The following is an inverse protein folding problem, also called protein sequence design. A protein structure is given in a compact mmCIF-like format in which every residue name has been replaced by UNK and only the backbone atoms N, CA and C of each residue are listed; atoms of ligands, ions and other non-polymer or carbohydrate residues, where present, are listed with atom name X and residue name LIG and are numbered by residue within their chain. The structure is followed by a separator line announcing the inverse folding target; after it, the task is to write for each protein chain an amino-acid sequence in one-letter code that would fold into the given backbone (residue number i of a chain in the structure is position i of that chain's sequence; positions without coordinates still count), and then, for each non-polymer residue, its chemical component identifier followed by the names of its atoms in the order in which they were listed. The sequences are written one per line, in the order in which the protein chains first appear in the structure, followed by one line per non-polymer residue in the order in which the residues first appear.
data_IF_772714852909
#
_entry.id   IF_772714852909
#
_cell.length_a   1.000
_cell.length_b   1.000
_cell.length_c   1.000
_cell.angle_alpha   90.00
_cell.angle_beta   90.00
_cell.angle_gamma   90.00
#
_symmetry.space_group_name_H-M   'P 1'
#
loop_
_entity.id
_entity.type
_entity.pdbx_description
1 polymer ?
#
# COMPACT_ATOMS: atom_id res chain seq x y z
N UNK A 1 -24.68 8.14 31.78
CA UNK A 1 -24.65 7.22 30.49
C UNK A 1 -24.41 7.70 29.49
N UNK A 2 -23.28 7.90 28.91
CA UNK A 2 -23.22 8.65 27.52
C UNK A 2 -22.74 7.32 26.19
N UNK A 3 -23.04 7.84 25.39
CA UNK A 3 -22.93 6.43 23.92
C UNK A 3 -21.38 5.91 24.05
N UNK A 4 -21.30 4.59 24.11
CA UNK A 4 -19.68 3.90 23.80
C UNK A 4 -18.92 4.64 22.89
N UNK A 5 -18.06 5.02 22.86
CA UNK A 5 -17.16 5.45 21.31
C UNK A 5 -17.67 4.01 20.40
N UNK A 6 -18.61 3.93 19.36
CA UNK A 6 -18.48 2.89 18.14
C UNK A 6 -17.20 2.55 17.95
N UNK A 7 -16.69 1.37 18.08
CA UNK A 7 -15.46 0.71 17.33
C UNK A 7 -16.23 1.07 15.70
N UNK A 8 -16.02 2.01 14.83
CA UNK A 8 -16.45 1.97 14.09
C UNK A 8 -15.31 1.12 12.82
N UNK A 9 -16.72 -0.16 12.44
CA UNK A 9 -16.53 -1.09 11.68
C UNK A 9 -15.67 -0.37 10.45
N UNK A 10 -14.22 -0.32 10.33
CA UNK A 10 -13.56 0.90 8.87
C UNK A 10 -13.86 -0.07 7.95
N UNK A 11 -14.33 0.68 7.31
CA UNK A 11 -15.01 -0.33 5.65
C UNK A 11 -14.46 0.19 4.36
N UNK A 12 -14.26 -0.02 3.58
CA UNK A 12 -12.93 0.14 2.13
C UNK A 12 -13.52 0.04 0.97
N UNK A 13 -13.60 0.58 0.12
CA UNK A 13 -14.03 0.17 -1.04
C UNK A 13 -12.96 -0.54 -1.57
N UNK A 14 -13.19 -1.15 -2.26
CA UNK A 14 -12.03 -2.38 -3.42
C UNK A 14 -12.65 -2.44 -4.83
N UNK A 15 -11.94 -1.63 -5.43
CA UNK A 15 -12.62 -1.17 -6.82
C UNK A 15 -11.48 -1.90 -8.11
N UNK A 16 -12.24 -2.70 -8.77
CA UNK A 16 -11.21 -3.43 -9.82
C UNK A 16 -12.35 -3.35 -11.30
N UNK A 17 -11.15 -2.70 -12.39
CA UNK A 17 -12.27 -2.86 -13.28
C UNK A 17 -13.02 -1.85 -13.86
N UNK A 18 -13.26 -0.74 -13.26
CA UNK A 18 -14.41 -0.03 -12.71
C UNK A 18 -15.73 -0.77 -11.69
N UNK A 19 -15.55 -1.96 -11.24
CA UNK A 19 -16.34 -2.27 -10.21
C UNK A 19 -15.80 -2.19 -9.13
N UNK A 20 -17.06 -1.33 -7.87
CA UNK A 20 -16.61 -1.05 -6.61
C UNK A 20 -17.34 -2.24 -5.56
N UNK A 21 -16.80 -3.08 -4.39
CA UNK A 21 -16.75 -4.11 -3.76
C UNK A 21 -16.31 -3.35 -2.45
N UNK A 22 -17.50 -3.22 -1.29
CA UNK A 22 -17.28 -2.99 -0.38
C UNK A 22 -16.46 -4.21 0.81
N UNK A 23 -15.66 -4.05 1.86
CA UNK A 23 -15.54 -5.38 2.58
C UNK A 23 -15.11 -4.60 3.86
N UNK A 24 -14.84 -5.35 5.00
CA UNK A 24 -14.82 -4.68 6.13
C UNK A 24 -14.00 -5.90 6.99
N UNK A 25 -13.73 -6.78 6.46
CA UNK A 25 -12.59 -7.91 7.19
C UNK A 25 -11.15 -8.62 5.91
N UNK A 26 -10.27 -8.86 6.45
CA UNK A 26 -9.76 -9.43 5.78
C UNK A 26 -9.80 -10.77 5.18
N UNK A 27 -10.64 -11.25 5.60
CA UNK A 27 -11.00 -12.37 4.67
C UNK A 27 -11.22 -12.27 3.28
N UNK A 28 -12.56 -11.34 3.39
CA UNK A 28 -13.33 -10.96 2.25
C UNK A 28 -12.28 -9.92 1.43
N UNK A 29 -11.03 -9.44 1.86
CA UNK A 29 -10.13 -8.56 0.97
C UNK A 29 -8.86 -9.90 -0.13
N UNK A 30 -8.51 -11.19 0.88
CA UNK A 30 -8.36 -11.68 0.62
C UNK A 30 -8.85 -12.56 -0.73
N UNK A 31 -9.94 -12.82 -0.49
CA UNK A 31 -10.91 -13.86 -1.15
C UNK A 31 -11.28 -12.99 -2.50
N UNK A 32 -11.27 -11.72 -2.67
CA UNK A 32 -11.02 -10.70 -4.01
C UNK A 32 -9.89 -10.53 -4.06
N UNK A 33 -8.72 -10.39 -3.57
CA UNK A 33 -6.81 -10.19 -3.95
C UNK A 33 -6.78 -12.12 -4.80
N UNK A 34 -7.54 -12.91 -3.71
CA UNK A 34 -7.26 -14.48 -4.74
C UNK A 34 -5.87 -14.92 -4.51
N UNK A 35 -5.26 -16.18 -4.90
CA UNK A 35 -3.91 -16.33 -5.65
C UNK A 35 -3.40 -15.51 -6.22
N UNK A 36 -4.02 -15.50 -7.53
CA UNK A 36 -3.95 -14.97 -8.76
C UNK A 36 -4.62 -13.41 -8.84
N UNK A 37 -3.85 -12.33 -8.65
CA UNK A 37 -4.00 -11.13 -8.14
C UNK A 37 -4.79 -10.11 -9.59
N UNK A 38 -5.86 -9.65 -9.38
CA UNK A 38 -6.40 -8.33 -10.89
C UNK A 38 -4.72 -7.48 -10.68
N UNK A 39 -5.23 -7.18 -12.56
CA UNK A 39 -3.97 -6.77 -12.39
C UNK A 39 -3.89 -5.25 -12.14
N UNK A 40 -4.60 -4.35 -11.72
CA UNK A 40 -5.06 -3.46 -10.84
C UNK A 40 -5.69 -3.67 -9.98
N UNK A 41 -5.71 -2.80 -8.67
CA UNK A 41 -6.74 -2.69 -7.40
C UNK A 41 -6.39 -1.08 -6.71
N UNK A 42 -7.74 -0.88 -6.64
CA UNK A 42 -7.64 0.65 -5.60
C UNK A 42 -8.75 -0.05 -4.63
N UNK A 43 -8.18 0.85 -3.53
CA UNK A 43 -8.77 0.40 -1.97
C UNK A 43 -8.79 1.89 -1.59
N UNK A 44 -10.34 2.20 -1.18
CA UNK A 44 -10.92 3.96 -1.07
C UNK A 44 -11.27 3.78 0.20
N UNK A 45 -10.99 4.53 1.14
CA UNK A 45 -11.46 4.53 2.20
C UNK A 45 -13.00 4.88 2.10
N UNK A 46 -13.49 4.62 3.06
CA UNK A 46 -15.33 5.40 3.23
C UNK A 46 -14.96 6.39 4.32
N UNK A 47 -14.19 6.35 5.02
CA UNK A 47 -13.70 7.82 6.00
C UNK A 47 -13.45 9.09 5.31
N UNK A 48 -12.06 8.65 4.71
CA UNK A 48 -11.41 9.98 4.53
C UNK A 48 -11.38 10.06 3.10
N UNK A 49 -10.55 10.66 2.15
CA UNK A 49 -9.90 10.84 0.98
C UNK A 49 -8.43 10.59 1.23
N UNK A 50 -8.41 9.29 1.32
CA UNK A 50 -7.43 7.89 1.10
C UNK A 50 -7.71 7.18 -0.08
N UNK A 51 -6.32 6.71 -0.67
CA UNK A 51 -6.42 5.49 -1.43
C UNK A 51 -5.05 5.07 -1.41
N UNK A 52 -5.17 3.53 -1.84
CA UNK A 52 -3.88 2.65 -1.45
C UNK A 52 -3.84 1.91 -3.51
N UNK A 53 -3.54 2.76 -4.18
CA UNK A 53 -3.63 1.94 -5.52
C UNK A 53 -2.40 0.79 -5.32
N UNK A 54 -2.75 -0.52 -6.05
CA UNK A 54 -2.17 -1.80 -5.91
C UNK A 54 -2.17 -2.17 -7.35
N UNK A 55 -1.12 -2.44 -8.10
CA UNK A 55 -0.82 -3.15 -9.58
C UNK A 55 0.24 -4.37 -9.52
N UNK A 56 -0.37 -5.67 -10.13
CA UNK A 56 0.20 -6.81 -9.74
C UNK A 56 0.73 -7.01 -11.49
N UNK A 57 2.10 -7.53 -11.13
CA UNK A 57 2.53 -8.35 -12.57
C UNK A 57 3.59 -9.46 -12.03
N UNK A 58 3.35 -10.56 -13.11
CA UNK A 58 4.36 -11.73 -12.52
C UNK A 58 4.83 -12.17 -11.05
N UNK A 59 5.41 -11.35 -10.51
CA UNK A 59 5.78 -12.38 -8.95
C UNK A 59 5.98 -10.29 -8.35
N UNK A 60 5.44 -9.69 -8.87
CA UNK A 60 5.80 -7.96 -8.07
C UNK A 60 4.62 -7.42 -8.57
N UNK A 61 4.19 -6.52 -7.09
CA UNK A 61 3.40 -5.53 -7.04
C UNK A 61 4.29 -3.87 -7.31
N UNK A 62 3.42 -2.69 -7.45
CA UNK A 62 3.90 -1.45 -6.92
C UNK A 62 2.71 -0.87 -6.36
N UNK A 63 2.94 0.31 -5.44
CA UNK A 63 1.90 0.59 -4.45
C UNK A 63 2.19 1.92 -5.18
N UNK A 64 0.70 2.78 -4.57
CA UNK A 64 0.97 4.10 -5.09
C UNK A 64 -0.13 4.23 -3.83
N UNK A 65 0.19 5.27 -3.15
CA UNK A 65 -0.69 6.25 -1.98
C UNK A 65 -1.23 7.19 -1.84
N UNK A 66 -2.21 7.90 -1.86
CA UNK A 66 -2.86 9.31 -2.41
C UNK A 66 -3.86 9.24 -1.05
N UNK A 67 -3.65 10.68 -0.35
CA UNK A 67 -4.24 11.19 0.30
C UNK A 67 -4.88 12.59 -0.38
N UNK A 68 -5.56 13.19 0.76
CA UNK A 68 -5.71 14.86 0.34
C UNK A 68 -4.03 16.03 0.53
N UNK A 69 -3.33 15.83 0.91
CA UNK A 69 -1.87 16.34 0.98
C UNK A 69 -0.81 15.74 0.11
N UNK A 70 -0.99 14.45 -0.28
CA UNK A 70 0.72 13.54 -0.19
C UNK A 70 -0.29 12.90 -1.55
N UNK A 71 0.98 12.44 -2.04
CA UNK A 71 0.90 11.60 -3.25
C UNK A 71 2.55 10.91 -3.03
N UNK A 72 2.33 9.18 -3.03
CA UNK A 72 3.33 8.88 -2.72
C UNK A 72 3.63 7.51 -3.29
N UNK A 73 4.94 6.98 -3.94
CA UNK A 73 4.91 5.86 -4.09
C UNK A 73 5.75 4.74 -3.57
N UNK A 74 5.28 3.60 -3.25
CA UNK A 74 6.04 2.84 -2.68
C UNK A 74 7.32 2.48 -3.26
N UNK A 75 8.27 2.49 -2.16
CA UNK A 75 10.21 2.18 -2.69
C UNK A 75 10.41 0.76 -1.97
N UNK A 76 9.99 -0.69 -2.21
CA UNK A 76 10.66 -1.47 -1.90
C UNK A 76 10.04 -2.05 -0.39
N UNK A 77 10.43 -2.80 0.21
CA UNK A 77 10.34 -3.16 1.29
C UNK A 77 11.58 -1.87 2.10
N UNK A 78 10.83 -1.94 3.35
CA UNK A 78 11.78 -1.02 4.08
C UNK A 78 12.62 -1.22 4.47
N UNK A 79 14.26 -0.85 4.44
CA UNK A 79 15.30 -1.34 5.27
C UNK A 79 15.49 -0.76 6.19
N UNK A 80 16.42 -1.74 7.08
CA UNK A 80 16.55 -1.06 8.93
C UNK A 80 17.27 0.24 9.01
N UNK A 81 16.56 1.42 9.05
CA UNK A 81 16.83 2.10 9.65
C UNK A 81 16.80 3.73 8.92
N UNK A 82 15.60 3.06 7.49
CA UNK A 82 15.73 4.14 6.10
C UNK A 82 14.26 5.34 7.03
N UNK A 83 14.71 6.41 6.38
CA UNK A 83 13.96 7.90 6.72
C UNK A 83 12.61 7.67 6.10
N UNK A 84 11.42 7.89 6.45
CA UNK A 84 10.12 7.81 6.23
C UNK A 84 9.35 8.53 5.33
N UNK A 85 10.08 9.73 5.00
CA UNK A 85 9.37 11.10 4.41
C UNK A 85 10.80 10.99 2.97
N UNK A 86 11.40 10.02 2.18
CA UNK A 86 11.94 10.32 1.14
C UNK A 86 11.58 10.97 0.09
N UNK A 87 12.27 12.04 -0.59
CA UNK A 87 12.00 11.89 -2.46
C UNK A 87 12.46 11.25 -3.45
N UNK A 88 11.54 10.89 -4.45
CA UNK A 88 12.53 9.73 -5.49
C UNK A 88 14.12 10.37 -5.38
N UNK A 89 14.60 11.18 -5.55
CA UNK A 89 15.95 11.60 -5.95
C UNK A 89 16.63 11.25 -4.52
N UNK A 90 16.03 11.27 -3.45
CA UNK A 90 17.04 10.86 -2.17
C UNK A 90 17.15 9.57 -1.96
N UNK A 91 16.03 8.61 -2.55
CA UNK A 91 15.56 7.42 -2.29
C UNK A 91 16.65 6.26 -3.43
N UNK A 92 16.66 7.25 -4.81
CA UNK A 92 17.54 6.47 -5.90
C UNK A 92 19.29 6.38 -4.90
N UNK A 93 19.79 7.77 -4.30
CA UNK A 93 20.83 7.87 -3.72
C UNK A 93 20.76 6.91 -2.71
N UNK A 94 20.21 6.78 -1.67
CA UNK A 94 20.09 5.58 -0.75
C UNK A 94 20.42 4.16 -1.08
N UNK A 95 19.89 4.19 -2.06
CA UNK A 95 20.07 2.63 -2.95
C UNK A 95 21.33 2.18 -3.21
N UNK A 96 21.67 3.06 -4.03
CA UNK A 96 23.36 3.25 -4.75
C UNK A 96 24.22 3.32 -3.44
N UNK A 97 23.69 3.18 -2.13
CA UNK A 97 24.53 2.34 -0.74
C UNK A 97 24.40 0.82 -1.05
N UNK A 98 25.33 0.64 -0.86
CA UNK A 98 25.24 -1.18 -0.80
C UNK A 98 25.06 -1.52 0.27
N UNK A 99 24.35 -1.00 1.86
CA UNK A 99 23.37 -1.20 2.52
C UNK A 99 22.11 -1.24 2.46
N UNK A 100 22.06 -0.50 1.59
CA UNK A 100 20.41 -0.45 1.10
C UNK A 100 20.02 -1.20 -0.39
N UNK A 101 20.98 -1.67 -1.22
CA UNK A 101 20.86 -2.33 -2.43
C UNK A 101 19.44 -3.28 -2.16
N UNK A 102 18.92 -3.38 -3.01
CA UNK A 102 17.77 -4.34 -2.77
C UNK A 102 18.52 -5.88 -3.32
N UNK A 103 17.81 -7.16 -2.86
CA UNK A 103 18.55 -8.16 -3.20
C UNK A 103 17.53 -8.61 -5.02
N UNK A 104 18.38 -9.06 -5.90
CA UNK A 104 17.73 -9.62 -7.10
C UNK A 104 17.63 -8.55 -8.03
N UNK A 105 18.12 -7.67 -8.33
CA UNK A 105 17.16 -6.34 -9.58
C UNK A 105 16.01 -5.91 -9.33
N UNK A 106 15.23 -5.85 -8.44
CA UNK A 106 14.36 -5.63 -8.07
C UNK A 106 14.31 -4.27 -8.19
N UNK A 107 13.31 -3.79 -9.29
CA UNK A 107 13.59 -2.51 -9.40
C UNK A 107 12.71 -1.27 -8.07
N UNK A 108 13.22 0.12 -7.73
CA UNK A 108 13.12 0.30 -6.38
C UNK A 108 11.84 0.59 -6.07
N UNK A 109 10.66 0.92 -6.86
CA UNK A 109 9.36 0.91 -6.76
C UNK A 109 8.53 -0.74 -6.76
N UNK A 110 9.37 -1.41 -6.50
CA UNK A 110 8.47 -3.67 -6.71
C UNK A 110 8.72 -4.03 -5.02
N UNK A 111 7.58 -4.23 -5.13
CA UNK A 111 7.23 -5.22 -4.12
C UNK A 111 7.06 -6.50 -4.48
N UNK A 112 7.03 -7.55 -3.52
CA UNK A 112 5.70 -8.80 -3.54
C UNK A 112 4.99 -8.52 -3.48
N UNK A 113 3.95 -9.69 -4.22
CA UNK A 113 2.45 -9.90 -3.76
C UNK A 113 2.38 -10.19 -2.57
N UNK A 114 3.01 -10.60 -1.23
CA UNK A 114 3.10 -10.66 -0.14
C UNK A 114 3.15 -9.15 0.87
N UNK A 115 4.36 -9.05 0.54
CA UNK A 115 3.74 -7.56 0.55
C UNK A 115 2.86 -6.47 0.30
N UNK A 116 2.75 -5.85 -0.79
CA UNK A 116 1.55 -5.50 -0.87
C UNK A 116 -0.40 -6.18 -0.56
N UNK A 117 0.32 -7.39 -0.68
CA UNK A 117 -1.38 -8.06 0.45
C UNK A 117 -1.21 -7.54 1.65
N UNK A 118 0.05 -7.71 2.24
CA UNK A 118 0.17 -6.89 3.96
C UNK A 118 -0.11 -5.48 4.04
N UNK A 119 0.42 -4.72 2.69
CA UNK A 119 0.08 -3.06 2.65
C UNK A 119 -1.17 -3.08 3.23
N UNK A 120 -2.60 -4.16 1.90
CA UNK A 120 -4.02 -3.79 1.81
C UNK A 120 -4.63 -4.08 2.87
N UNK A 121 -3.91 -5.04 3.98
CA UNK A 121 -4.67 -5.37 4.96
C UNK A 121 -4.48 -4.48 6.14
N UNK A 122 -3.16 -3.64 6.21
CA UNK A 122 -2.30 -2.66 7.25
C UNK A 122 -3.74 -1.55 6.87
N UNK A 123 -3.87 -1.55 5.35
CA UNK A 123 -4.83 -0.16 5.04
C UNK A 123 -6.40 -0.46 6.07
N UNK A 124 -6.61 -1.38 4.95
CA UNK A 124 -7.97 -1.97 5.97
C UNK A 124 -8.16 -1.92 7.33
N UNK A 125 -7.61 -2.49 7.91
CA UNK A 125 -7.47 -2.13 9.75
C UNK A 125 -7.43 -0.76 9.98
N UNK A 126 -6.48 -0.24 9.45
CA UNK A 126 -5.75 1.19 9.97
C UNK A 126 -6.62 2.57 9.36
N UNK A 127 -7.24 2.13 8.15
CA UNK A 127 -7.61 3.27 7.06
C UNK A 127 -6.59 4.49 6.89
N UNK A 128 -5.16 3.87 7.17
CA UNK A 128 -3.77 4.32 7.11
C UNK A 128 -2.97 4.10 6.16
N UNK A 129 -1.81 5.20 5.67
CA UNK A 129 -0.66 4.85 4.74
C UNK A 129 -0.22 3.68 5.53
N UNK A 130 -0.15 2.38 5.27
CA UNK A 130 0.89 1.49 5.46
C UNK A 130 1.90 1.31 5.58
N UNK A 131 2.82 0.81 6.87
CA UNK A 131 4.02 0.70 7.35
C UNK A 131 4.88 -0.17 6.89
N UNK A 132 3.92 -1.34 6.08
CA UNK A 132 5.15 -2.36 6.02
C UNK A 132 6.03 -2.00 4.85
N UNK A 133 5.78 -1.00 3.91
CA UNK A 133 6.78 -0.21 2.84
C UNK A 133 7.12 0.61 2.88
N UNK A 134 8.55 0.95 2.26
CA UNK A 134 8.72 2.61 2.84
C UNK A 134 8.02 3.55 1.36
N UNK A 135 7.92 4.60 1.68
CA UNK A 135 7.12 5.75 0.52
C UNK A 135 8.31 6.92 0.46
N UNK A 136 8.21 7.15 -0.98
CA UNK A 136 8.79 8.34 -1.64
C UNK A 136 7.40 9.27 -1.98
N UNK A 137 7.87 10.42 -1.86
CA UNK A 137 7.02 11.76 -2.38
C UNK A 137 7.25 11.67 -3.95
N UNK A 138 6.05 11.44 -4.68
CA UNK A 138 6.76 11.92 -6.36
C UNK A 138 6.67 13.36 -6.48
N UNK A 139 7.14 14.05 -7.08
CA UNK A 139 7.19 15.58 -7.55
C UNK A 139 6.38 15.74 -8.30
#
# INVERSE_FOLDING_TARGET
MGPRPGTGEVTVQVWIDGTATTVTDVAELDAILGDEPPGEVTLASDAAWRTLHISFWRDRAGLYWESETDILLAWGPVPPGAPGNQVVGDAEYAYDDPRFALPDGIEPFEVTHAEARQAAHEFLRTDGRPTNVQWVVKP
#
